data_IF_173168648129
#
_entry.id   IF_173168648129
#
_cell.length_a   1.000
_cell.length_b   1.000
_cell.length_c   1.000
_cell.angle_alpha   90.00
_cell.angle_beta   90.00
_cell.angle_gamma   90.00
#
_symmetry.space_group_name_H-M   'P 1'
#
loop_
_entity.id
_entity.type
_entity.pdbx_description
1 polymer ?
#
# COMPACT_ATOMS: atom_id res chain seq x y z
N UNK A 1 8.97 13.56 -17.49
CA UNK A 1 7.60 12.25 -17.81
C UNK A 1 8.33 11.18 -16.98
N UNK A 2 8.37 10.74 -15.65
CA UNK A 2 8.63 9.65 -15.09
C UNK A 2 7.08 8.66 -15.43
N UNK A 3 7.60 7.46 -16.44
CA UNK A 3 6.63 6.63 -16.93
C UNK A 3 5.73 6.27 -15.36
N UNK A 4 4.54 6.41 -15.12
CA UNK A 4 4.15 5.78 -13.86
C UNK A 4 3.32 4.39 -14.35
N UNK A 5 3.54 3.57 -15.78
CA UNK A 5 3.37 2.58 -15.98
C UNK A 5 4.82 1.44 -16.08
N UNK A 6 4.41 0.43 -15.14
CA UNK A 6 5.56 -0.81 -15.58
C UNK A 6 5.85 -1.08 -16.73
N UNK A 7 6.66 -1.42 -17.52
CA UNK A 7 7.17 -1.51 -18.87
C UNK A 7 7.27 -2.99 -18.98
N UNK A 8 6.98 -4.12 -17.85
CA UNK A 8 6.63 -5.52 -17.86
C UNK A 8 5.18 -5.92 -17.76
N UNK A 9 4.36 -5.61 -16.54
CA UNK A 9 2.98 -5.71 -16.82
C UNK A 9 2.36 -4.81 -16.97
N UNK A 10 2.42 -3.82 -17.30
CA UNK A 10 1.27 -2.76 -17.72
C UNK A 10 0.73 -1.99 -16.83
N UNK A 11 0.45 -2.15 -15.39
CA UNK A 11 -0.20 -1.61 -14.70
C UNK A 11 0.73 -0.29 -14.12
N UNK A 12 0.03 0.74 -13.37
CA UNK A 12 0.39 1.93 -13.06
C UNK A 12 0.40 1.75 -11.50
N UNK A 13 1.14 2.65 -11.03
CA UNK A 13 1.21 3.11 -10.03
C UNK A 13 0.11 3.12 -8.96
N UNK A 14 -0.08 2.06 -7.61
CA UNK A 14 -0.98 2.35 -6.92
C UNK A 14 -1.20 2.12 -5.50
N UNK A 15 -1.39 3.08 -4.51
CA UNK A 15 -1.17 2.60 -3.01
C UNK A 15 -0.74 1.71 -2.23
N UNK A 16 -2.24 0.34 -2.72
CA UNK A 16 -1.61 -0.70 -3.08
C UNK A 16 -0.57 -1.59 -2.79
N UNK A 17 0.93 -1.14 -3.80
CA UNK A 17 1.35 -1.76 -3.75
C UNK A 17 2.70 -1.76 -2.75
N UNK A 18 2.19 -0.46 -1.58
CA UNK A 18 3.21 -0.09 -0.64
C UNK A 18 2.79 -1.41 0.48
N UNK A 19 1.36 -2.27 0.39
CA UNK A 19 1.12 -3.15 1.23
C UNK A 19 1.33 -4.73 0.54
N UNK A 20 2.12 -4.65 -0.89
CA UNK A 20 1.87 -5.72 -0.86
C UNK A 20 4.29 -6.33 -1.40
N UNK A 21 3.78 -7.57 -0.87
CA UNK A 21 5.14 -8.19 -1.49
C UNK A 21 6.38 -8.19 -2.32
N UNK A 22 5.48 -8.09 -3.68
CA UNK A 22 6.05 -7.81 -4.90
C UNK A 22 6.19 -6.19 -4.94
N UNK A 23 5.44 -5.22 -4.09
CA UNK A 23 5.26 -3.96 -4.67
C UNK A 23 4.89 -3.29 -6.36
N UNK A 24 5.76 -2.58 -6.50
CA UNK A 24 5.44 -2.01 -7.91
C UNK A 24 6.76 -2.50 -8.71
N UNK A 25 6.63 -3.31 -9.94
CA UNK A 25 7.74 -3.50 -10.78
C UNK A 25 8.17 -4.05 -10.05
N UNK A 26 7.66 -5.59 -8.98
CA UNK A 26 8.21 -6.77 -8.23
C UNK A 26 9.39 -6.16 -7.33
N UNK A 27 9.05 -4.71 -6.59
CA UNK A 27 10.01 -4.21 -5.91
C UNK A 27 10.88 -3.18 -6.32
N UNK A 28 11.42 -3.23 -7.98
CA UNK A 28 12.53 -2.71 -8.25
C UNK A 28 12.14 -1.16 -8.50
N UNK A 29 10.63 -1.02 -8.49
CA UNK A 29 10.12 -0.12 -9.36
C UNK A 29 10.38 1.23 -7.70
N UNK A 30 10.08 2.32 -8.12
CA UNK A 30 9.65 3.37 -6.91
C UNK A 30 8.46 2.66 -5.73
N UNK A 31 9.50 2.02 -5.10
CA UNK A 31 8.93 2.21 -3.79
C UNK A 31 8.18 3.18 -2.95
N UNK A 32 7.03 3.72 -3.11
CA UNK A 32 6.07 4.65 -2.73
C UNK A 32 5.43 4.45 -1.43
N UNK A 33 6.26 2.92 -0.62
CA UNK A 33 5.63 2.62 0.71
C UNK A 33 6.09 3.73 1.99
N UNK A 34 7.02 4.47 2.04
CA UNK A 34 7.58 5.97 2.26
C UNK A 34 6.88 6.94 2.48
N UNK A 35 5.68 6.74 1.20
CA UNK A 35 5.51 8.40 0.68
C UNK A 35 3.73 7.77 1.31
N UNK A 36 3.22 6.61 1.36
CA UNK A 36 2.10 5.89 1.96
C UNK A 36 1.97 6.04 3.35
N UNK A 37 3.43 5.41 3.98
CA UNK A 37 3.31 6.26 5.63
C UNK A 37 3.50 7.35 5.68
N UNK A 38 3.94 8.13 5.26
CA UNK A 38 4.09 10.05 5.57
C UNK A 38 2.41 10.45 5.51
N UNK A 39 2.00 10.15 4.80
CA UNK A 39 0.56 10.14 4.67
C UNK A 39 -0.27 9.89 5.35
N UNK A 40 -0.13 8.51 6.35
CA UNK A 40 -1.32 8.21 7.04
C UNK A 40 -0.62 8.65 8.23
N UNK A 41 0.58 9.08 8.41
CA UNK A 41 1.14 9.59 9.65
C UNK A 41 0.36 11.12 9.69
N UNK A 42 0.57 11.49 8.39
CA UNK A 42 0.06 12.97 8.65
C UNK A 42 -1.41 13.34 9.10
N UNK A 43 -2.11 12.01 9.21
CA UNK A 43 -3.63 11.84 9.51
C UNK A 43 -3.81 11.43 10.90
N UNK A 44 -2.62 11.34 11.63
CA UNK A 44 -2.57 10.88 12.93
C UNK A 44 -2.38 9.23 12.97
N UNK A 45 -2.21 8.95 12.25
CA UNK A 45 -2.10 7.39 12.10
C UNK A 45 -0.53 6.78 12.69
N UNK A 46 0.37 6.27 13.45
CA UNK A 46 1.02 5.62 13.83
C UNK A 46 1.54 4.56 13.23
N UNK A 47 2.01 4.73 11.45
CA UNK A 47 2.60 3.69 10.57
C UNK A 47 3.73 2.48 10.84
N UNK A 48 4.07 1.52 11.05
CA UNK A 48 5.12 0.87 10.52
C UNK A 48 5.15 -0.14 9.42
N UNK A 49 6.42 0.06 8.81
CA UNK A 49 6.76 -0.55 7.42
C UNK A 49 8.30 -0.90 7.62
N UNK A 50 8.60 -2.13 6.63
CA UNK A 50 9.83 -2.67 6.91
C UNK A 50 10.20 -3.62 5.39
N UNK A 51 11.64 -3.67 5.36
CA UNK A 51 12.07 -4.74 3.71
C UNK A 51 11.41 -6.20 4.42
N UNK A 52 10.65 -6.51 3.51
CA UNK A 52 9.84 -8.01 3.26
C UNK A 52 11.27 -8.67 2.78
N UNK A 53 11.99 -9.06 3.33
CA UNK A 53 13.11 -10.41 3.08
C UNK A 53 13.72 -9.54 1.76
N UNK A 54 14.28 -10.20 0.49
CA UNK A 54 14.94 -10.02 -0.35
C UNK A 54 13.72 -9.18 -1.55
N UNK A 55 12.58 -9.01 -1.22
CA UNK A 55 11.80 -8.23 -2.37
C UNK A 55 11.63 -6.95 -2.43
N UNK A 56 10.71 -6.38 -0.99
CA UNK A 56 10.23 -4.99 -1.10
C UNK A 56 9.80 -4.52 0.43
N UNK A 57 9.91 -3.19 0.43
CA UNK A 57 9.27 -2.29 1.44
C UNK A 57 8.05 -2.53 2.00
N UNK A 58 7.57 -2.88 2.78
CA UNK A 58 5.73 -3.10 2.62
C UNK A 58 5.49 -2.49 4.38
N UNK A 59 4.90 -1.85 4.43
CA UNK A 59 3.47 -1.59 5.43
C UNK A 59 2.83 -2.97 6.26
N UNK A 60 3.22 -2.76 7.52
CA UNK A 60 2.65 -3.98 8.13
C UNK A 60 1.83 -3.86 9.55
N UNK A 61 1.95 -2.68 9.62
CA UNK A 61 1.06 -2.42 10.91
C UNK A 61 0.78 -0.63 10.66
N UNK A 62 -0.65 -0.02 10.90
CA UNK A 62 -1.43 0.86 10.92
C UNK A 62 -2.00 1.30 12.31
N UNK A 63 -2.03 2.30 12.97
CA UNK A 63 -2.34 1.89 14.38
C UNK A 63 -3.16 3.72 14.83
N UNK A 64 -4.17 3.74 15.22
CA UNK A 64 -4.68 4.97 15.55
C UNK A 64 -5.27 4.98 17.69
N UNK A 65 -5.23 5.87 17.53
CA UNK A 65 -5.41 5.66 19.29
C UNK A 65 -5.44 4.18 20.08
N UNK A 66 -4.10 3.71 19.70
CA UNK A 66 -3.83 2.28 20.50
C UNK A 66 -4.47 1.04 19.87
N UNK A 67 -5.44 1.31 18.73
CA UNK A 67 -5.95 0.13 17.42
C UNK A 67 -5.48 -0.15 16.76
N UNK A 68 -5.20 -1.47 16.26
CA UNK A 68 -4.37 -2.01 14.90
C UNK A 68 -5.49 -2.27 14.20
N UNK A 69 -5.36 -1.21 12.95
CA UNK A 69 -5.92 -1.83 11.62
C UNK A 69 -5.55 -2.70 10.68
N UNK A 70 -4.66 -3.55 10.44
CA UNK A 70 -3.78 -4.14 9.87
C UNK A 70 -4.09 -5.74 10.74
N UNK A 71 -4.43 -6.53 9.79
CA UNK A 71 -5.19 -7.68 10.12
C UNK A 71 -4.30 -9.06 10.98
N UNK A 72 -3.34 -8.46 11.62
CA UNK A 72 -2.19 -9.33 12.28
C UNK A 72 -2.73 -10.82 13.08
N UNK A 73 -4.13 -10.27 13.66
CA UNK A 73 -4.32 -11.72 14.36
C UNK A 73 -5.61 -12.82 13.43
N UNK A 74 -5.47 -12.31 12.40
CA UNK A 74 -6.20 -13.32 11.25
C UNK A 74 -5.44 -13.98 10.20
N UNK A 75 -5.41 -15.44 10.92
CA UNK A 75 -4.89 -16.32 10.00
C UNK A 75 -5.31 -16.41 8.31
N UNK A 76 -6.46 -15.92 7.89
CA UNK A 76 -7.02 -16.22 7.08
C UNK A 76 -6.52 -15.08 6.08
N UNK A 77 -6.11 -14.22 6.34
CA UNK A 77 -5.24 -12.68 5.66
C UNK A 77 -3.81 -13.32 5.26
N UNK A 78 -3.15 -12.76 4.57
CA UNK A 78 -1.26 -13.21 4.70
C UNK A 78 -1.57 -11.83 3.67
N UNK A 79 -0.77 -10.98 4.59
CA UNK A 79 -0.23 -9.37 4.38
C UNK A 79 0.52 -9.91 3.82
N UNK A 80 0.79 -8.65 2.57
CA UNK A 80 1.74 -9.11 1.31
C UNK A 80 1.43 -9.72 0.78
N UNK A 81 0.68 -10.16 0.41
CA UNK A 81 -0.08 -11.82 -0.62
C UNK A 81 -1.44 -10.99 -0.92
N UNK A 82 -2.03 -10.69 0.02
CA UNK A 82 -3.91 -10.48 -0.22
C UNK A 82 -3.73 -8.65 -0.73
N UNK A 83 -4.99 -8.50 -1.46
CA UNK A 83 -5.37 -7.29 -1.97
C UNK A 83 -5.94 -5.79 -0.49
N UNK A 84 -4.79 -5.37 -0.36
CA UNK A 84 -5.43 -4.57 0.65
C UNK A 84 -6.73 -4.13 1.03
N UNK A 85 -7.36 -3.72 -0.25
CA UNK A 85 -8.55 -3.38 0.10
C UNK A 85 -9.72 -4.30 0.46
N UNK A 86 -9.74 -5.44 1.02
CA UNK A 86 -10.17 -6.13 1.18
C UNK A 86 -9.76 -6.33 2.63
N UNK A 87 -9.15 -5.86 3.77
CA UNK A 87 -8.83 -6.02 5.00
C UNK A 87 -8.29 -4.29 5.32
N UNK A 88 -8.12 -3.36 4.64
CA UNK A 88 -7.94 -1.75 5.09
C UNK A 88 -9.30 -1.28 5.54
N UNK A 89 -9.72 -0.98 6.85
CA UNK A 89 -10.90 -0.13 6.89
C UNK A 89 -10.99 1.13 5.20
N UNK A 90 -12.57 1.53 5.39
CA UNK A 90 -13.15 1.97 4.10
C UNK A 90 -12.36 3.63 4.28
N UNK A 91 -12.22 4.22 5.65
CA UNK A 91 -11.73 5.58 5.78
C UNK A 91 -10.37 5.57 5.45
N UNK A 92 -9.57 4.29 5.74
CA UNK A 92 -8.15 4.18 5.23
C UNK A 92 -7.85 4.44 4.38
N UNK A 93 -9.05 3.41 3.24
CA UNK A 93 -8.69 3.80 1.98
C UNK A 93 -9.54 5.13 1.29
N UNK A 94 -10.16 5.50 1.92
CA UNK A 94 -11.25 6.60 1.33
C UNK A 94 -9.66 8.36 1.57
N UNK A 95 -8.61 8.13 2.71
CA UNK A 95 -7.83 8.88 2.84
C UNK A 95 -6.87 8.76 1.47
N UNK A 96 -6.59 7.50 1.43
CA UNK A 96 -5.41 7.07 -0.01
C UNK A 96 -5.94 7.25 -0.81
N UNK A 97 -7.03 7.16 -1.23
CA UNK A 97 -7.53 7.15 -2.54
C UNK A 97 -8.12 8.95 -2.93
N UNK A 98 -7.91 9.71 -1.59
CA UNK A 98 -8.19 11.03 -1.89
C UNK A 98 -6.88 11.95 -1.92
N UNK A 99 -6.32 11.00 -1.78
CA UNK A 99 -4.69 12.27 -1.69
C UNK A 99 -3.47 11.42 -2.75
N UNK A 100 -3.47 10.27 -2.77
CA UNK A 100 -3.30 9.38 -4.28
C UNK A 100 -3.89 9.05 -5.11
N UNK A 101 -4.42 9.80 -5.49
CA UNK A 101 -5.81 9.50 -6.77
C UNK A 101 -4.96 8.71 -7.98
N UNK A 102 -5.66 7.47 -8.29
CA UNK A 102 -5.55 6.69 -9.30
C UNK A 102 -5.66 7.95 -10.57
N UNK A 103 -5.09 8.20 -11.41
CA UNK A 103 -4.87 8.63 -12.85
C UNK A 103 -4.99 7.84 -13.70
N UNK A 104 -5.97 6.10 -13.84
CA UNK A 104 -6.54 5.74 -14.52
C UNK A 104 -7.84 5.69 -15.01
N UNK A 105 -8.08 5.86 -16.03
CA UNK A 105 -9.65 5.59 -16.88
C UNK A 105 -9.66 4.54 -16.75
N UNK A 106 -10.47 3.73 -16.73
CA UNK A 106 -11.05 2.10 -16.97
C UNK A 106 -11.38 2.22 -17.85
N UNK A 107 -10.76 1.75 -19.18
CA UNK A 107 -12.34 0.91 -20.61
C UNK A 107 -12.63 -0.23 -19.12
N UNK A 108 -13.81 -0.51 -19.29
CA UNK A 108 -14.51 -1.54 -19.47
C UNK A 108 -14.59 -2.63 -20.28
#
# INVERSE_FOLDING_TARGET
MACDKCEHCGNRYHWSHAFSKFGYDDGDGKIGTSEVAELLESEGYEVCYGRWLAHNTLIFSIKKDGMEFMPRNNSAIRIGYDDPTIYLPEDIQAILNSKMPFLGVFPY
#
